data_IF_654238891082
#
_entry.id   IF_654238891082
#
_cell.length_a   1.000
_cell.length_b   1.000
_cell.length_c   1.000
_cell.angle_alpha   90.00
_cell.angle_beta   90.00
_cell.angle_gamma   90.00
#
_symmetry.space_group_name_H-M   'P 1'
#
loop_
_entity.id
_entity.type
_entity.pdbx_description
1 polymer ?
#
# COMPACT_ATOMS: atom_id res chain seq x y z
N UNK A 1 13.41 13.70 -1.57
CA UNK A 1 12.57 14.02 -0.79
C UNK A 1 12.46 12.92 0.99
N UNK A 2 12.05 13.70 1.97
CA UNK A 2 11.45 13.15 3.08
C UNK A 2 10.37 13.72 3.43
N UNK A 3 9.49 13.43 3.86
CA UNK A 3 7.82 12.88 4.17
C UNK A 3 7.41 11.99 5.12
N UNK A 4 6.75 12.26 6.03
CA UNK A 4 5.57 11.02 6.73
C UNK A 4 4.71 10.75 5.15
N UNK A 5 4.60 9.32 5.44
CA UNK A 5 3.86 8.60 4.39
C UNK A 5 2.60 9.22 4.03
N UNK A 6 1.87 9.49 4.65
CA UNK A 6 0.24 10.33 4.81
C UNK A 6 0.66 11.37 4.30
N UNK A 7 1.35 12.15 4.26
CA UNK A 7 1.68 13.74 4.02
C UNK A 7 2.43 13.94 2.66
N UNK A 8 2.75 12.25 2.31
CA UNK A 8 3.48 12.56 0.98
C UNK A 8 2.21 11.93 0.01
N UNK A 9 1.39 11.91 0.39
CA UNK A 9 -0.43 11.53 -0.70
C UNK A 9 -0.12 12.96 -2.11
N UNK A 10 -0.48 13.73 -1.40
CA UNK A 10 -0.85 14.96 -1.25
C UNK A 10 0.38 15.65 -3.25
N UNK A 11 1.34 14.76 -2.84
CA UNK A 11 2.98 15.52 -3.57
C UNK A 11 2.63 14.69 -5.05
N UNK A 12 1.55 13.31 -4.55
CA UNK A 12 1.63 12.65 -6.23
C UNK A 12 -0.03 12.84 -6.37
N UNK A 13 -0.41 12.73 -8.15
CA UNK A 13 -1.63 12.70 -8.16
C UNK A 13 -2.29 11.06 -8.80
N UNK A 14 -3.38 10.74 -8.72
CA UNK A 14 -3.50 9.58 -9.17
C UNK A 14 -2.52 8.79 -10.59
N UNK A 15 -2.68 7.95 -10.42
CA UNK A 15 -1.94 7.04 -11.15
C UNK A 15 -0.70 7.77 -12.14
N UNK A 16 -0.06 8.68 -11.14
CA UNK A 16 1.13 9.43 -11.60
C UNK A 16 2.51 8.62 -11.04
N UNK A 17 2.17 7.09 -10.15
CA UNK A 17 3.36 6.37 -10.19
C UNK A 17 3.31 5.12 -10.45
N UNK A 18 4.54 4.63 -11.14
CA UNK A 18 4.82 3.33 -12.17
C UNK A 18 4.44 2.27 -10.51
N UNK A 19 5.46 2.64 -9.64
CA UNK A 19 6.06 1.59 -9.06
C UNK A 19 5.91 2.13 -7.56
N UNK A 20 5.02 1.48 -6.25
CA UNK A 20 5.14 1.92 -4.63
C UNK A 20 5.73 0.92 -4.22
N UNK A 21 6.34 0.69 -3.09
CA UNK A 21 7.34 0.02 -2.02
C UNK A 21 6.82 0.42 -0.60
N UNK A 22 5.75 -0.45 0.20
CA UNK A 22 5.24 -0.44 1.21
C UNK A 22 5.66 -1.38 2.17
N UNK A 23 7.02 -0.43 3.15
CA UNK A 23 6.83 -1.67 4.08
C UNK A 23 7.16 -0.69 5.70
N UNK A 24 6.90 1.12 6.15
CA UNK A 24 6.49 1.32 7.24
C UNK A 24 5.37 0.86 8.21
N UNK A 25 4.44 0.21 8.01
CA UNK A 25 3.15 0.16 8.13
C UNK A 25 3.18 -1.82 7.91
N UNK A 26 3.92 -2.50 7.15
CA UNK A 26 4.12 -3.80 6.96
C UNK A 26 3.76 -4.92 8.01
N UNK A 27 4.26 -4.62 9.15
CA UNK A 27 4.64 -5.65 10.48
C UNK A 27 2.77 -5.47 11.27
N UNK A 28 1.96 -4.87 10.72
CA UNK A 28 0.89 -4.11 11.71
C UNK A 28 -0.30 -4.00 10.81
N UNK A 29 -0.53 -4.74 9.63
CA UNK A 29 -1.42 -4.70 8.95
C UNK A 29 -1.90 -3.40 7.85
N UNK A 30 -0.66 -2.48 7.62
CA UNK A 30 -0.75 -1.66 6.79
C UNK A 30 -1.86 -0.58 6.91
N UNK A 31 -1.98 -0.17 8.86
CA UNK A 31 -3.34 0.78 9.39
C UNK A 31 -4.78 0.39 8.54
N UNK A 32 -5.08 -1.42 8.67
CA UNK A 32 -6.45 -2.19 8.44
C UNK A 32 -6.56 -1.86 6.46
N UNK A 33 -5.40 -1.79 5.83
CA UNK A 33 -5.48 -1.72 4.19
C UNK A 33 -5.64 -0.35 3.72
N UNK A 34 -5.61 0.56 4.67
CA UNK A 34 -6.20 2.01 4.55
C UNK A 34 -5.09 2.49 3.66
N UNK A 35 -3.46 2.67 4.28
CA UNK A 35 -2.01 2.80 3.47
C UNK A 35 -2.21 1.92 1.98
N UNK A 36 -2.53 0.58 1.82
CA UNK A 36 -2.48 0.06 0.41
C UNK A 36 -3.59 0.42 -0.58
N UNK A 37 -5.13 1.05 0.22
CA UNK A 37 -6.20 1.50 -0.61
C UNK A 37 -5.31 3.42 -1.49
N UNK A 38 -5.41 3.83 -0.07
CA UNK A 38 -4.69 5.32 -0.65
C UNK A 38 -3.27 5.38 -1.92
N UNK A 39 -2.48 4.81 -1.33
CA UNK A 39 -1.48 4.71 -1.81
C UNK A 39 -1.83 4.01 -3.89
N UNK A 40 -2.43 2.87 -3.41
CA UNK A 40 -2.90 2.23 -5.10
C UNK A 40 -3.43 3.15 -5.89
N UNK A 41 -4.65 4.48 -5.60
CA UNK A 41 -4.82 5.39 -6.12
C UNK A 41 -3.69 5.96 -7.20
N UNK A 42 -2.57 6.03 -6.58
CA UNK A 42 -1.71 6.90 -6.75
C UNK A 42 -0.63 6.00 -8.10
N UNK A 43 -0.49 5.13 -7.76
CA UNK A 43 -0.09 3.97 -8.96
C UNK A 43 -1.01 3.73 -10.22
N UNK A 44 -0.33 4.28 -11.87
CA UNK A 44 -0.99 3.76 -12.73
C UNK A 44 -1.83 2.69 -13.20
N UNK A 45 -2.31 2.41 -14.26
CA UNK A 45 -2.67 1.15 -14.49
C UNK A 45 -1.78 0.58 -15.43
N UNK A 46 -1.17 -0.79 -14.88
CA UNK A 46 -0.40 -1.37 -15.17
C UNK A 46 0.95 -1.11 -14.53
N UNK A 47 0.99 -0.70 -13.20
CA UNK A 47 1.99 -0.13 -12.35
C UNK A 47 1.63 -1.30 -11.04
N UNK A 48 2.85 -0.98 -9.98
CA UNK A 48 3.03 -1.92 -9.18
C UNK A 48 2.90 -1.28 -8.05
N UNK A 49 2.23 -2.22 -6.90
CA UNK A 49 2.24 -1.50 -5.97
C UNK A 49 2.96 -3.03 -4.59
N UNK A 50 3.49 -2.74 -4.00
CA UNK A 50 4.02 -4.12 -3.45
C UNK A 50 4.37 -3.88 -2.35
N UNK A 51 5.15 -4.63 -1.04
CA UNK A 51 5.41 -4.35 0.28
C UNK A 51 5.95 -5.51 0.76
N UNK A 52 6.47 -5.35 2.24
CA UNK A 52 6.96 -6.40 3.05
C UNK A 52 5.78 -7.32 3.64
N UNK A 53 6.14 -8.27 4.50
CA UNK A 53 5.63 -9.25 5.11
C UNK A 53 4.33 -10.16 4.54
N UNK A 54 4.43 -9.69 3.87
CA UNK A 54 2.86 -10.73 3.27
C UNK A 54 3.86 -12.60 3.75
N UNK A 55 2.81 -12.59 4.95
CA UNK A 55 3.82 -14.07 5.57
C UNK A 55 2.66 -14.16 6.83
N UNK A 56 2.81 -15.62 6.55
CA UNK A 56 1.63 -16.19 7.77
C UNK A 56 2.20 -15.61 9.34
N UNK A 57 3.51 -15.43 9.70
CA UNK A 57 4.39 -14.73 10.55
C UNK A 57 3.50 -13.23 10.97
N UNK A 58 2.83 -12.70 10.00
CA UNK A 58 2.53 -11.43 10.35
C UNK A 58 0.54 -10.71 9.58
N UNK A 59 0.40 -12.24 10.68
CA UNK A 59 -1.45 -12.49 10.63
C UNK A 59 -1.99 -11.02 10.10
N UNK A 60 -1.86 -9.92 10.86
CA UNK A 60 -2.55 -8.34 10.11
C UNK A 60 -1.72 -8.38 9.13
N UNK A 61 -1.03 -8.12 8.39
CA UNK A 61 -0.90 -7.72 7.29
C UNK A 61 -0.97 -8.73 6.15
N UNK A 62 -1.05 -9.97 6.44
CA UNK A 62 -1.64 -10.89 5.27
C UNK A 62 -3.15 -10.76 4.95
N UNK A 63 -3.72 -10.39 5.97
CA UNK A 63 -5.29 -10.50 5.97
C UNK A 63 -5.89 -9.23 5.30
N UNK A 64 -4.81 -7.86 5.72
CA UNK A 64 -4.85 -6.97 5.27
C UNK A 64 -5.12 -6.84 3.92
N UNK A 65 -3.46 -7.36 3.39
CA UNK A 65 -3.67 -7.41 2.19
C UNK A 65 -4.37 -8.28 0.88
N UNK A 66 -4.47 -9.44 1.57
CA UNK A 66 -5.68 -10.63 0.86
C UNK A 66 -7.30 -9.94 0.65
N UNK A 67 -7.72 -9.19 1.69
CA UNK A 67 -8.72 -8.15 1.68
C UNK A 67 -8.79 -7.23 1.27
N UNK A 68 -7.74 -6.12 0.96
CA UNK A 68 -7.15 -5.52 -0.34
C UNK A 68 -7.71 -6.01 -1.94
N UNK A 69 -6.77 -6.75 -1.85
CA UNK A 69 -6.60 -7.86 -3.38
C UNK A 69 -8.00 -8.15 -3.49
N UNK A 70 -8.47 -8.59 -2.67
CA UNK A 70 -10.16 -8.96 -2.88
C UNK A 70 -11.23 -8.00 -3.40
N UNK A 71 -11.20 -6.91 -2.89
CA UNK A 71 -11.63 -5.66 -2.92
C UNK A 71 -11.67 -5.00 -4.56
N UNK A 72 -10.53 -5.03 -4.88
CA UNK A 72 -10.30 -5.47 -6.50
C UNK A 72 -10.40 -5.22 -7.45
N UNK A 73 -11.20 -7.32 -7.27
CA UNK A 73 -11.83 -7.62 -7.67
C UNK A 73 -13.48 -7.44 -8.61
#
# INVERSE_FOLDING_TARGET
>A
MRARFQEALALFGDGALDFVYVDGYAHQGNEGGETLRQWWEKVRPGGILAGHDYHPQWEKNLAAVDAFRQAQA
#
